data_IF_369687551056
#
_entry.id   IF_369687551056
#
_cell.length_a   1.000
_cell.length_b   1.000
_cell.length_c   1.000
_cell.angle_alpha   90.00
_cell.angle_beta   90.00
_cell.angle_gamma   90.00
#
_symmetry.space_group_name_H-M   'P 1'
#
loop_
_entity.id
_entity.type
_entity.pdbx_description
1 polymer ?
#
# COMPACT_ATOMS: atom_id res chain seq x y z
N UNK A 1 6.87 -43.98 52.80
CA UNK A 1 6.06 -44.26 54.02
C UNK A 1 4.67 -44.48 53.16
N UNK A 2 4.34 -45.76 53.19
CA UNK A 2 2.73 -46.52 51.68
C UNK A 2 1.79 -46.45 53.21
N UNK A 3 1.18 -46.00 53.27
CA UNK A 3 -0.15 -46.37 54.08
C UNK A 3 -0.84 -47.11 53.29
N UNK A 4 -0.79 -48.57 52.84
CA UNK A 4 -1.35 -49.56 52.91
C UNK A 4 -2.97 -49.01 52.53
N UNK A 5 -3.95 -49.30 51.43
CA UNK A 5 -5.14 -49.52 51.36
C UNK A 5 -5.84 -49.94 51.85
N UNK A 6 -5.60 -51.25 52.49
CA UNK A 6 -6.35 -52.66 52.74
C UNK A 6 -6.45 -52.41 54.50
N UNK A 7 -7.87 -53.13 54.77
CA UNK A 7 -8.02 -52.74 55.96
C UNK A 7 -7.11 -53.92 56.42
N UNK A 8 -6.94 -53.68 57.96
CA UNK A 8 -5.89 -55.06 59.00
C UNK A 8 -6.53 -56.08 58.47
N UNK A 9 -7.61 -56.97 58.67
CA UNK A 9 -8.19 -58.02 58.27
C UNK A 9 -7.69 -58.80 56.92
N UNK A 10 -6.42 -58.03 56.02
CA UNK A 10 -6.30 -58.66 54.72
C UNK A 10 -5.24 -59.87 54.52
N UNK A 11 -5.87 -60.90 53.99
CA UNK A 11 -4.97 -62.03 53.90
C UNK A 11 -3.86 -62.06 52.88
N UNK A 12 -3.01 -62.64 52.72
CA UNK A 12 -1.76 -63.13 52.06
C UNK A 12 -1.81 -62.88 50.55
N UNK A 13 -2.85 -63.05 49.81
CA UNK A 13 -2.73 -62.97 48.73
C UNK A 13 -3.22 -61.23 48.06
N UNK A 14 -4.17 -61.12 49.21
CA UNK A 14 -4.46 -59.18 49.39
C UNK A 14 -3.17 -58.53 49.17
N UNK A 15 -2.12 -58.46 49.90
CA UNK A 15 -0.84 -57.70 50.29
C UNK A 15 -0.06 -58.37 49.28
N UNK A 16 -0.26 -59.56 48.86
CA UNK A 16 0.56 -60.02 47.83
C UNK A 16 0.51 -59.02 46.59
N UNK A 17 -0.76 -59.17 46.33
CA UNK A 17 -1.10 -58.55 44.73
C UNK A 17 -1.23 -56.54 45.36
N UNK A 18 -1.47 -56.17 46.06
CA UNK A 18 -1.22 -54.54 46.72
C UNK A 18 0.45 -54.91 46.00
N UNK A 19 1.32 -55.46 46.75
CA UNK A 19 2.34 -55.48 46.52
C UNK A 19 3.29 -55.36 45.15
N UNK A 20 2.45 -56.14 44.59
CA UNK A 20 2.71 -56.13 43.02
C UNK A 20 2.35 -54.53 42.44
N UNK A 21 1.38 -54.37 42.64
CA UNK A 21 0.63 -52.84 42.23
C UNK A 21 2.02 -51.68 42.56
N UNK A 22 2.02 -51.63 44.03
CA UNK A 22 2.92 -50.54 44.74
C UNK A 22 3.78 -49.74 43.53
N UNK A 23 4.71 -50.29 43.14
CA UNK A 23 5.44 -49.63 42.07
C UNK A 23 4.80 -48.70 40.84
N UNK A 24 3.50 -48.98 40.50
CA UNK A 24 2.58 -48.34 39.49
C UNK A 24 2.29 -47.01 40.60
N UNK A 25 1.77 -46.65 41.73
CA UNK A 25 1.70 -46.01 42.62
C UNK A 25 1.80 -44.67 42.42
N UNK A 26 3.44 -44.48 42.63
CA UNK A 26 4.34 -43.72 41.94
C UNK A 26 3.96 -42.55 40.81
N UNK A 27 4.12 -43.62 39.65
CA UNK A 27 3.64 -43.36 38.59
C UNK A 27 2.45 -42.31 38.17
N UNK A 28 1.15 -43.06 38.66
CA UNK A 28 0.00 -42.92 38.66
C UNK A 28 -0.26 -41.51 39.68
N UNK A 29 0.43 -41.12 40.98
CA UNK A 29 0.16 -40.13 41.65
C UNK A 29 0.90 -38.94 40.72
N UNK A 30 2.14 -38.78 40.31
CA UNK A 30 2.59 -38.19 39.34
C UNK A 30 1.94 -37.28 37.88
N UNK A 31 1.59 -38.94 37.42
CA UNK A 31 0.32 -38.84 36.53
C UNK A 31 -0.99 -37.85 36.48
N UNK A 32 -1.24 -37.99 38.08
CA UNK A 32 -2.61 -37.36 38.46
C UNK A 32 -1.89 -35.75 38.62
N UNK A 33 -1.37 -35.62 39.21
CA UNK A 33 -0.47 -34.21 39.45
C UNK A 33 -0.10 -33.59 38.10
N UNK A 34 0.27 -34.09 36.93
CA UNK A 34 0.38 -33.94 35.90
C UNK A 34 -0.77 -33.08 35.00
N UNK A 35 -2.02 -33.57 35.04
CA UNK A 35 -3.20 -33.33 34.48
C UNK A 35 -3.51 -31.93 34.83
N UNK A 36 -3.17 -31.34 36.10
CA UNK A 36 -3.42 -30.00 36.39
C UNK A 36 -2.96 -28.86 35.67
N UNK A 37 -1.87 -29.40 34.98
CA UNK A 37 -0.73 -28.35 34.23
C UNK A 37 -0.67 -28.54 32.43
N UNK A 38 -1.74 -29.71 32.45
CA UNK A 38 -1.56 -30.10 30.95
C UNK A 38 -2.42 -28.95 29.79
N UNK A 39 -3.17 -28.26 30.32
CA UNK A 39 -3.92 -27.45 29.31
C UNK A 39 -3.06 -26.23 28.96
N UNK A 40 -2.01 -25.82 30.06
CA UNK A 40 -1.00 -24.59 29.64
C UNK A 40 -0.37 -25.19 28.84
N UNK A 41 0.12 -26.42 28.70
CA UNK A 41 1.23 -26.54 27.80
C UNK A 41 1.25 -28.40 27.01
N UNK A 42 -0.07 -28.53 26.13
CA UNK A 42 -0.46 -29.45 25.86
C UNK A 42 0.47 -30.85 25.59
N UNK A 43 0.17 -31.91 25.35
CA UNK A 43 0.85 -32.69 24.11
C UNK A 43 0.52 -32.40 23.20
N UNK A 44 1.11 -32.78 21.49
CA UNK A 44 0.63 -32.20 20.41
C UNK A 44 -0.42 -32.78 20.10
N UNK A 45 -0.90 -34.40 20.51
CA UNK A 45 -2.03 -34.91 20.19
C UNK A 45 -2.94 -34.55 21.09
N UNK A 46 -3.32 -33.78 22.00
CA UNK A 46 -4.53 -33.21 22.57
C UNK A 46 -4.51 -31.39 21.91
N UNK A 47 -3.93 -31.18 21.56
CA UNK A 47 -3.75 -29.64 21.58
C UNK A 47 -5.08 -29.06 20.64
N UNK A 48 -5.66 -30.08 19.32
CA UNK A 48 -6.78 -29.62 18.73
C UNK A 48 -7.88 -29.62 19.48
N UNK A 49 -8.05 -30.69 20.60
CA UNK A 49 -8.95 -30.62 21.60
C UNK A 49 -9.40 -29.47 22.46
N UNK A 50 -7.77 -28.75 23.17
CA UNK A 50 -7.85 -28.18 23.77
C UNK A 50 -8.41 -26.59 23.13
N UNK A 51 -7.62 -26.56 21.82
CA UNK A 51 -8.53 -25.20 20.76
C UNK A 51 -9.87 -25.48 21.15
N UNK A 52 -10.55 -26.29 20.76
CA UNK A 52 -11.68 -26.97 20.71
C UNK A 52 -12.29 -26.38 21.69
N UNK A 53 -11.35 -26.91 23.05
CA UNK A 53 -12.48 -26.55 23.90
C UNK A 53 -12.41 -24.81 24.16
N UNK A 54 -11.53 -24.29 24.01
CA UNK A 54 -11.33 -22.97 24.18
C UNK A 54 -12.39 -22.24 23.18
N UNK A 55 -12.76 -23.18 22.04
CA UNK A 55 -13.45 -22.18 21.08
C UNK A 55 -12.09 -21.38 20.06
N UNK A 56 -11.33 -21.73 19.87
CA UNK A 56 -10.12 -20.74 19.62
C UNK A 56 -9.77 -21.08 17.80
N UNK A 57 -10.66 -22.17 17.18
CA UNK A 57 -10.34 -23.03 16.14
C UNK A 57 -10.57 -21.78 15.10
N UNK A 58 -11.57 -21.17 14.53
CA UNK A 58 -11.65 -19.95 13.89
C UNK A 58 -10.06 -19.15 13.60
N UNK A 59 -9.23 -18.99 14.76
CA UNK A 59 -8.22 -18.41 14.55
C UNK A 59 -7.32 -19.00 14.09
N UNK A 60 -6.98 -20.01 14.02
CA UNK A 60 -6.14 -21.22 13.63
C UNK A 60 -5.58 -20.43 12.36
N UNK A 61 -6.01 -20.07 11.66
CA UNK A 61 -5.71 -19.71 10.17
C UNK A 61 -4.73 -17.93 10.16
N UNK A 62 -4.86 -17.74 11.30
CA UNK A 62 -3.88 -16.26 11.52
C UNK A 62 -2.43 -16.87 12.41
N UNK A 63 -2.45 -17.38 13.17
CA UNK A 63 -1.86 -17.68 14.06
C UNK A 63 -0.26 -19.22 13.28
N UNK A 64 0.76 -18.88 12.96
CA UNK A 64 1.80 -19.82 12.96
C UNK A 64 2.03 -20.53 13.57
N UNK A 65 2.05 -20.74 15.18
CA UNK A 65 1.90 -21.71 15.98
C UNK A 65 1.09 -21.81 17.28
N UNK A 66 0.05 -22.88 16.82
CA UNK A 66 -1.19 -23.32 17.67
C UNK A 66 -0.99 -23.51 19.24
N UNK A 67 0.52 -23.38 19.87
CA UNK A 67 0.95 -23.22 21.18
C UNK A 67 0.11 -21.96 21.67
N UNK A 68 0.92 -20.23 21.01
CA UNK A 68 1.10 -19.00 20.93
C UNK A 68 -0.14 -19.18 20.88
N UNK A 69 -1.45 -19.46 20.20
CA UNK A 69 -2.85 -19.84 19.95
C UNK A 69 -3.51 -19.82 21.85
N UNK A 70 -3.28 -20.54 22.34
CA UNK A 70 -3.39 -20.93 23.85
C UNK A 70 -3.39 -19.72 24.30
N UNK A 71 -1.78 -18.63 24.22
CA UNK A 71 -1.83 -18.00 25.62
C UNK A 71 -2.94 -16.67 24.83
N UNK A 72 -2.53 -16.63 23.30
CA UNK A 72 -2.91 -14.97 22.66
C UNK A 72 -4.52 -15.12 22.40
N UNK A 73 -5.03 -16.37 21.88
CA UNK A 73 -6.28 -16.01 22.01
C UNK A 73 -7.05 -16.09 23.21
N UNK A 74 -7.18 -16.52 24.08
CA UNK A 74 -7.60 -16.45 25.39
C UNK A 74 -7.01 -14.67 25.79
N UNK A 75 -6.33 -14.50 25.52
CA UNK A 75 -6.12 -12.77 25.70
C UNK A 75 -6.81 -12.01 24.77
N UNK A 76 -6.84 -12.01 23.48
CA UNK A 76 -7.69 -11.42 22.76
C UNK A 76 -9.61 -11.88 22.93
N UNK A 77 -9.54 -13.32 23.17
CA UNK A 77 -10.81 -12.93 23.38
C UNK A 77 -11.67 -12.31 24.14
N UNK A 78 -11.00 -12.02 25.47
CA UNK A 78 -11.74 -11.13 26.38
C UNK A 78 -11.54 -9.58 25.95
N UNK A 79 -11.08 -9.63 25.29
CA UNK A 79 -11.30 -7.85 24.80
C UNK A 79 -11.70 -8.07 23.34
N UNK A 80 -12.40 -8.60 23.11
CA UNK A 80 -13.47 -9.21 21.48
C UNK A 80 -14.21 -7.86 21.69
N UNK A 81 -14.68 -7.62 20.70
CA UNK A 81 -15.52 -6.59 20.46
C UNK A 81 -15.12 -4.71 20.20
N UNK A 82 -13.53 -4.77 20.90
CA UNK A 82 -12.97 -3.32 21.27
C UNK A 82 -11.88 -3.11 19.83
N UNK A 83 -10.96 -2.23 19.62
CA UNK A 83 -10.44 -1.77 18.91
C UNK A 83 -9.22 -2.86 19.27
N UNK A 84 -8.46 -3.13 20.82
CA UNK A 84 -7.44 -3.33 20.78
C UNK A 84 -7.72 -5.05 20.33
N UNK A 85 -8.82 -6.01 19.66
CA UNK A 85 -8.60 -7.02 19.64
C UNK A 85 -8.47 -6.90 18.11
N UNK A 86 -8.82 -5.77 17.48
CA UNK A 86 -8.71 -5.68 16.53
C UNK A 86 -7.14 -5.40 15.93
N UNK A 87 -6.42 -4.86 16.84
CA UNK A 87 -4.87 -4.49 17.23
C UNK A 87 -4.16 -5.44 17.22
N UNK A 88 -4.77 -6.77 18.30
CA UNK A 88 -4.22 -7.83 18.68
C UNK A 88 -4.48 -8.97 17.32
N UNK A 89 -4.78 -9.10 16.73
CA UNK A 89 -5.39 -9.87 15.47
C UNK A 89 -4.53 -9.61 14.48
N UNK A 90 -4.39 -8.23 14.10
CA UNK A 90 -3.53 -7.67 13.17
C UNK A 90 -2.23 -8.33 13.08
N UNK A 91 -1.63 -7.89 14.60
CA UNK A 91 -0.33 -8.05 15.07
C UNK A 91 -0.04 -9.97 14.56
N UNK A 92 -0.58 -10.28 14.49
CA UNK A 92 -0.91 -12.09 14.50
C UNK A 92 -0.06 -12.49 12.90
N UNK A 93 -0.54 -11.38 12.30
CA UNK A 93 -0.44 -11.43 10.84
C UNK A 93 0.47 -10.27 9.99
N UNK A 94 1.09 -10.05 11.19
CA UNK A 94 2.40 -9.05 11.08
C UNK A 94 2.10 -7.64 10.27
N UNK A 95 0.63 -7.09 10.57
CA UNK A 95 0.10 -5.71 10.12
C UNK A 95 -0.38 -4.91 11.64
N UNK A 96 -0.34 -3.61 11.14
CA UNK A 96 -0.74 -2.79 12.18
C UNK A 96 -1.87 -2.09 11.51
N UNK A 97 -2.75 -1.57 12.03
CA UNK A 97 -3.51 -0.26 11.36
C UNK A 97 -4.20 0.44 12.15
N UNK A 98 -4.76 1.82 12.26
CA UNK A 98 -5.26 2.18 13.10
C UNK A 98 -6.94 2.50 12.72
N UNK A 99 -7.76 1.74 13.77
CA UNK A 99 -9.12 1.73 13.02
C UNK A 99 -10.08 3.68 13.04
N UNK A 100 -10.82 4.25 12.43
CA UNK A 100 -11.65 4.85 11.79
C UNK A 100 -13.11 4.92 12.03
N UNK A 101 -14.04 5.42 12.80
CA UNK A 101 -15.02 5.19 13.00
C UNK A 101 -15.38 6.13 11.78
N UNK A 102 -17.13 5.51 11.37
CA UNK A 102 -17.53 6.03 10.21
C UNK A 102 -18.10 7.89 10.88
N UNK A 103 -18.22 8.92 11.05
CA UNK A 103 -19.22 9.48 11.45
C UNK A 103 -20.90 9.21 11.40
N UNK A 104 -21.31 9.35 12.36
CA UNK A 104 -22.55 9.22 13.66
C UNK A 104 -23.78 9.57 12.05
N UNK A 105 -23.36 10.94 11.39
CA UNK A 105 -24.50 10.64 10.38
C UNK A 105 -24.63 10.61 9.02
N UNK A 106 -23.80 9.62 9.19
CA UNK A 106 -23.92 8.66 8.01
C UNK A 106 -24.87 7.56 7.67
N UNK A 107 -26.01 7.42 6.86
CA UNK A 107 -26.70 6.55 7.18
C UNK A 107 -26.03 4.91 7.45
N UNK A 108 -24.67 4.56 6.91
CA UNK A 108 -23.83 3.65 7.13
C UNK A 108 -23.18 3.72 8.10
N UNK A 109 -23.53 4.26 8.99
CA UNK A 109 -22.86 5.08 10.76
C UNK A 109 -21.85 4.03 11.34
N UNK A 110 -22.42 2.37 11.44
CA UNK A 110 -22.15 1.55 11.86
C UNK A 110 -20.38 0.65 11.18
N UNK A 111 -20.16 1.28 10.30
CA UNK A 111 -19.22 1.30 9.97
C UNK A 111 -17.75 1.72 10.02
N UNK A 112 -16.72 1.01 9.61
CA UNK A 112 -15.79 1.72 10.42
C UNK A 112 -14.20 1.32 9.15
N UNK A 113 -13.07 1.68 9.34
CA UNK A 113 -12.43 1.75 8.46
C UNK A 113 -10.92 1.40 8.74
N UNK A 114 -9.94 0.88 8.25
CA UNK A 114 -8.51 0.39 8.76
C UNK A 114 -7.49 1.19 8.27
N UNK A 115 -6.77 2.06 8.74
CA UNK A 115 -5.48 3.36 8.13
C UNK A 115 -4.58 2.50 8.33
N UNK A 116 -3.96 1.59 7.52
CA UNK A 116 -2.50 0.92 7.45
C UNK A 116 -1.03 1.97 7.56
N UNK A 117 0.05 1.61 8.48
CA UNK A 117 1.10 2.22 8.79
C UNK A 117 2.06 1.79 7.38
N UNK A 118 2.16 0.53 6.71
CA UNK A 118 2.71 0.20 5.73
C UNK A 118 1.66 -0.28 4.62
N UNK A 119 2.14 -0.40 3.49
CA UNK A 119 1.38 -1.24 2.83
C UNK A 119 1.21 -2.70 3.05
N UNK A 120 0.09 -3.32 2.50
CA UNK A 120 0.22 -5.06 2.98
C UNK A 120 1.05 -5.58 1.66
N UNK A 121 1.85 -6.40 1.74
CA UNK A 121 2.56 -7.25 1.08
C UNK A 121 2.18 -7.80 -0.12
N UNK A 122 1.23 -8.13 0.19
CA UNK A 122 0.32 -9.06 -0.89
C UNK A 122 -1.39 -8.29 -1.14
N UNK A 123 -2.03 -8.72 -2.43
CA UNK A 123 -3.70 -8.84 -2.54
C UNK A 123 -4.07 -9.94 -2.02
N UNK A 124 -3.58 -10.97 -2.09
CA UNK A 124 -3.98 -12.37 -2.03
C UNK A 124 -2.85 -13.35 -1.00
N UNK A 125 -3.10 -13.60 -0.02
CA UNK A 125 -3.94 -14.24 0.96
C UNK A 125 -4.16 -12.77 1.86
N UNK A 126 -3.30 -12.17 1.95
CA UNK A 126 -3.14 -10.91 3.17
C UNK A 126 -4.93 -10.06 2.95
N UNK A 127 -5.17 -10.04 1.65
CA UNK A 127 -6.58 -9.11 2.60
C UNK A 127 -7.57 -9.63 3.28
N UNK A 128 -7.82 -11.09 2.31
CA UNK A 128 -8.86 -11.37 2.89
C UNK A 128 -8.41 -12.16 4.56
N UNK A 129 -7.38 -12.33 4.85
CA UNK A 129 -6.22 -12.30 6.27
C UNK A 129 -7.30 -11.52 7.25
N UNK A 130 -6.62 -10.11 7.07
CA UNK A 130 -6.86 -9.43 7.39
C UNK A 130 -8.69 -9.00 7.91
N UNK A 131 -9.41 -8.88 6.61
CA UNK A 131 -10.84 -9.21 6.68
C UNK A 131 -11.45 -10.07 7.84
N UNK A 132 -10.99 -11.36 7.50
CA UNK A 132 -11.51 -12.40 8.55
C UNK A 132 -11.08 -12.00 10.14
N UNK A 133 -10.11 -11.67 9.99
CA UNK A 133 -9.43 -11.58 11.90
C UNK A 133 -9.81 -10.18 12.50
N UNK A 134 -9.86 -9.27 11.35
CA UNK A 134 -10.64 -7.72 11.95
C UNK A 134 -12.24 -8.21 12.54
N UNK A 135 -13.11 -8.73 11.21
CA UNK A 135 -14.25 -9.46 11.25
C UNK A 135 -14.69 -10.29 12.44
N UNK A 136 -13.80 -10.97 12.85
CA UNK A 136 -13.87 -11.70 14.08
C UNK A 136 -13.58 -11.00 15.29
N UNK A 137 -12.53 -9.81 15.19
CA UNK A 137 -12.74 -8.97 16.18
C UNK A 137 -13.66 -7.84 16.63
N UNK A 138 -14.52 -7.86 16.08
CA UNK A 138 -15.89 -6.54 15.96
C UNK A 138 -17.16 -7.29 16.26
N UNK A 139 -17.73 -6.82 17.14
CA UNK A 139 -19.05 -7.18 17.43
C UNK A 139 -19.68 -6.94 15.86
N UNK A 140 -20.98 -8.26 15.78
CA UNK A 140 -21.29 -8.44 14.63
C UNK A 140 -21.90 -7.10 13.53
N UNK A 141 -22.22 -5.85 14.36
CA UNK A 141 -23.08 -4.45 13.92
C UNK A 141 -22.07 -4.00 13.09
N UNK A 142 -20.68 -4.38 13.48
CA UNK A 142 -19.63 -3.49 12.94
C UNK A 142 -19.20 -3.73 12.01
N UNK A 143 -19.14 -3.34 10.71
CA UNK A 143 -18.41 -3.77 9.62
C UNK A 143 -17.34 -2.97 8.84
N UNK A 144 -16.60 -3.76 8.48
CA UNK A 144 -15.36 -3.39 7.60
C UNK A 144 -16.06 -2.55 6.38
N UNK A 145 -15.44 -1.10 6.35
CA UNK A 145 -16.07 -0.76 5.13
C UNK A 145 -14.63 -0.89 4.07
N UNK A 146 -13.91 -0.21 5.24
CA UNK A 146 -12.86 0.09 3.67
C UNK A 146 -10.95 0.16 4.59
N UNK A 147 -9.99 -0.35 3.69
CA UNK A 147 -8.45 -0.36 4.11
C UNK A 147 -8.19 0.76 3.27
N UNK A 148 -7.00 1.77 4.21
CA UNK A 148 -6.26 2.87 2.87
C UNK A 148 -5.02 2.66 3.25
N UNK A 149 -4.04 2.94 2.36
CA UNK A 149 -3.12 3.50 2.98
C UNK A 149 -2.28 4.62 1.94
N UNK A 150 -1.74 5.93 2.35
CA UNK A 150 -1.06 6.64 1.75
C UNK A 150 -2.40 7.12 0.60
N UNK A 151 -3.14 6.81 -0.07
CA UNK A 151 -4.30 7.35 -0.42
C UNK A 151 -5.29 7.14 -0.28
N UNK A 152 -5.99 8.27 0.15
CA UNK A 152 -7.45 8.61 1.08
C UNK A 152 -8.33 9.29 0.30
N UNK A 153 -9.19 9.38 -0.63
CA UNK A 153 -10.31 9.65 -1.11
C UNK A 153 -11.44 9.39 -0.08
N UNK A 154 -11.99 10.18 0.77
CA UNK A 154 -13.43 9.78 1.26
C UNK A 154 -14.29 10.11 0.51
N UNK A 155 -15.77 9.78 1.09
CA UNK A 155 -16.85 10.49 0.26
C UNK A 155 -17.25 11.16 0.82
N UNK A 156 -17.72 13.16 -0.24
CA UNK A 156 -18.02 13.43 0.60
C UNK A 156 -19.67 13.70 1.44
N UNK A 157 -19.59 14.10 2.47
CA UNK A 157 -20.05 14.01 3.07
C UNK A 157 -21.46 15.27 3.11
N UNK A 158 -22.43 14.52 1.85
CA UNK A 158 -23.63 15.03 1.47
C UNK A 158 -25.00 14.51 2.03
N UNK A 159 -24.97 14.00 3.36
CA UNK A 159 -26.30 13.43 4.08
C UNK A 159 -27.54 14.35 3.72
N UNK A 160 -28.64 13.70 3.18
CA UNK A 160 -29.72 14.93 3.39
C UNK A 160 -29.45 16.43 2.81
N UNK A 161 -28.74 16.41 1.36
CA UNK A 161 -28.69 17.52 0.53
C UNK A 161 -28.76 16.79 -0.48
N UNK A 162 -28.98 17.21 -1.91
CA UNK A 162 -29.40 17.01 -3.39
C UNK A 162 -28.11 16.54 -3.84
N UNK A 163 -26.71 16.58 -3.14
CA UNK A 163 -25.59 15.94 -3.32
C UNK A 163 -25.78 14.18 -2.93
N UNK A 164 -26.96 14.06 -1.78
CA UNK A 164 -26.67 12.79 -1.97
C UNK A 164 -26.72 11.89 -2.58
N UNK A 165 -26.17 10.45 -2.73
CA UNK A 165 -26.30 9.38 -3.59
C UNK A 165 -25.24 10.39 -5.37
N UNK A 166 -24.94 11.00 -5.23
CA UNK A 166 -24.24 11.68 -6.22
C UNK A 166 -22.74 11.04 -6.12
N UNK A 167 -21.88 11.37 -7.50
CA UNK A 167 -20.63 10.13 -7.77
C UNK A 167 -19.76 10.68 -6.71
N UNK A 168 -19.56 12.14 -6.00
CA UNK A 168 -18.93 12.57 -5.01
C UNK A 168 -18.88 12.09 -3.76
N UNK A 169 -20.37 10.79 -3.48
CA UNK A 169 -20.60 9.90 -2.20
C UNK A 169 -19.73 8.87 -2.37
N UNK A 170 -19.24 8.28 -3.62
CA UNK A 170 -17.86 7.53 -4.06
C UNK A 170 -16.48 7.55 -3.19
N UNK A 171 -16.26 6.66 -2.74
CA UNK A 171 -14.98 6.52 -1.90
C UNK A 171 -14.11 5.81 -2.55
N UNK A 172 -12.82 5.87 -2.80
CA UNK A 172 -12.03 5.48 -3.47
C UNK A 172 -11.40 3.76 -2.94
N UNK A 173 -11.25 3.20 -4.61
CA UNK A 173 -10.50 1.65 -3.80
C UNK A 173 -11.45 0.63 -4.71
N UNK A 174 -10.94 -0.27 -4.62
CA UNK A 174 -11.87 -1.54 -5.33
C UNK A 174 -12.40 -2.32 -4.15
N UNK A 175 -12.97 -3.36 -5.06
CA UNK A 175 -13.43 -4.97 -3.92
C UNK A 175 -12.37 -5.63 -4.59
N UNK A 176 -11.55 -6.49 -3.92
CA UNK A 176 -10.41 -7.36 -4.32
C UNK A 176 -10.84 -8.71 -3.85
N UNK A 177 -11.38 -9.01 -2.81
CA UNK A 177 -12.25 -9.59 -2.06
C UNK A 177 -13.50 -10.33 -2.05
N UNK A 178 -13.88 -11.46 -1.91
CA UNK A 178 -14.84 -11.87 -1.52
C UNK A 178 -16.05 -10.85 -1.07
N UNK A 179 -15.41 -10.59 0.45
CA UNK A 179 -16.16 -9.77 1.69
C UNK A 179 -16.59 -8.39 0.87
N UNK A 180 -16.10 -7.65 -0.24
CA UNK A 180 -16.52 -6.52 -0.34
C UNK A 180 -16.20 -5.24 0.03
N UNK A 181 -15.16 -5.71 1.05
CA UNK A 181 -14.28 -4.38 1.15
C UNK A 181 -13.30 -3.90 0.43
N UNK A 182 -13.50 -2.08 0.34
CA UNK A 182 -12.90 -1.21 -0.53
C UNK A 182 -11.50 -1.27 -0.23
N UNK A 183 -10.38 -1.24 -0.92
CA UNK A 183 -8.94 -1.26 -0.74
C UNK A 183 -8.73 -0.42 -1.33
N UNK A 184 -7.96 0.74 -0.47
CA UNK A 184 -7.56 1.86 -1.14
C UNK A 184 -6.26 2.32 -0.68
N UNK A 185 -4.91 1.94 -1.50
CA UNK A 185 -3.86 1.94 -1.62
C UNK A 185 -3.07 2.70 -2.35
N UNK A 186 -2.28 3.88 -2.04
CA UNK A 186 -1.45 4.38 -3.02
C UNK A 186 -0.04 3.92 -2.34
N UNK A 187 0.98 4.04 -3.49
CA UNK A 187 2.40 3.87 -3.16
C UNK A 187 2.90 5.17 -3.96
N UNK A 188 4.19 5.80 -3.62
CA UNK A 188 4.92 6.76 -4.12
C UNK A 188 6.30 6.62 -4.62
N UNK A 189 6.74 6.76 -5.77
CA UNK A 189 7.94 6.60 -6.59
C UNK A 189 8.46 7.99 -6.94
N UNK A 190 9.24 8.26 -6.80
CA UNK A 190 10.11 9.82 -6.77
C UNK A 190 11.35 9.68 -7.33
N UNK A 191 11.61 10.28 -8.61
CA UNK A 191 12.88 10.26 -9.59
C UNK A 191 13.17 11.55 -9.87
N UNK A 192 14.27 11.60 -9.28
CA UNK A 192 15.29 13.09 -9.84
C UNK A 192 15.67 12.48 -10.91
N UNK A 193 15.74 13.62 -12.11
CA UNK A 193 16.03 13.37 -13.32
C UNK A 193 16.92 14.92 -13.79
N UNK A 194 18.25 14.73 -14.06
CA UNK A 194 19.16 15.51 -14.68
C UNK A 194 19.00 15.48 -16.02
N UNK A 195 18.09 16.47 -17.17
CA UNK A 195 18.31 16.33 -18.60
C UNK A 195 19.82 16.19 -19.38
N UNK A 196 19.82 15.36 -20.13
CA UNK A 196 20.88 15.06 -20.93
C UNK A 196 21.13 15.69 -22.25
N UNK A 197 22.30 15.95 -22.47
CA UNK A 197 22.37 16.80 -23.96
C UNK A 197 21.26 16.12 -24.87
N UNK A 198 21.88 14.32 -25.32
CA UNK A 198 20.97 14.25 -26.27
C UNK A 198 19.27 14.08 -25.90
N UNK A 199 18.69 13.83 -24.35
CA UNK A 199 17.59 13.95 -24.48
C UNK A 199 16.90 15.73 -24.67
N UNK A 200 17.71 16.41 -24.41
CA UNK A 200 17.32 17.52 -24.78
C UNK A 200 17.21 17.64 -25.92
N UNK A 201 18.52 17.55 -26.77
CA UNK A 201 18.33 17.79 -28.19
C UNK A 201 17.01 16.92 -28.95
N UNK A 202 16.91 15.89 -29.01
CA UNK A 202 15.91 14.72 -29.57
C UNK A 202 14.27 15.70 -29.14
N UNK A 203 14.05 16.26 -27.86
CA UNK A 203 12.93 17.13 -27.49
C UNK A 203 13.43 18.79 -28.28
N UNK A 204 14.19 19.15 -29.12
CA UNK A 204 14.02 19.73 -29.39
C UNK A 204 14.76 21.56 -28.65
N UNK A 205 14.56 21.20 -27.44
CA UNK A 205 14.65 22.22 -26.24
C UNK A 205 16.41 22.60 -25.64
N UNK A 206 17.60 21.70 -26.51
CA UNK A 206 18.52 22.16 -24.97
C UNK A 206 19.24 23.04 -26.24
N UNK A 207 19.50 23.90 -25.10
CA UNK A 207 20.55 24.98 -25.07
C UNK A 207 21.87 24.73 -24.20
N UNK A 208 22.67 24.88 -25.20
CA UNK A 208 24.74 24.77 -24.57
C UNK A 208 24.17 25.66 -23.29
N UNK A 209 25.22 24.85 -22.20
CA UNK A 209 25.54 26.00 -20.83
C UNK A 209 26.71 27.03 -21.35
N UNK A 210 25.88 28.47 -21.01
CA UNK A 210 26.57 29.63 -21.62
C UNK A 210 28.41 29.64 -21.49
N UNK A 211 29.18 29.56 -21.90
CA UNK A 211 30.68 30.21 -21.93
C UNK A 211 30.96 31.15 -21.48
N UNK A 212 30.07 31.86 -21.68
CA UNK A 212 30.09 33.55 -21.16
C UNK A 212 29.09 34.00 -20.45
N UNK A 213 28.60 35.31 -19.52
CA UNK A 213 28.15 35.41 -18.76
C UNK A 213 26.53 36.14 -19.66
N UNK A 214 26.26 35.74 -20.41
CA UNK A 214 24.94 35.54 -21.59
C UNK A 214 24.85 35.05 -22.28
N UNK A 215 23.14 34.60 -22.73
CA UNK A 215 22.63 33.72 -23.74
C UNK A 215 22.51 34.56 -25.33
N UNK A 216 23.14 34.23 -25.97
CA UNK A 216 23.34 34.70 -27.08
C UNK A 216 22.15 34.34 -27.94
N UNK A 217 21.25 35.62 -28.53
CA UNK A 217 19.50 35.39 -29.02
C UNK A 217 19.71 34.63 -29.92
N UNK A 218 20.63 34.13 -30.75
CA UNK A 218 20.47 33.27 -31.93
C UNK A 218 19.93 31.87 -31.50
N UNK A 219 20.42 31.77 -30.22
CA UNK A 219 20.33 30.57 -29.04
C UNK A 219 18.64 30.30 -28.87
N UNK A 220 18.07 30.86 -29.18
CA UNK A 220 16.79 30.78 -28.39
C UNK A 220 15.54 30.14 -29.65
N UNK A 221 15.16 29.19 -29.44
CA UNK A 221 14.36 28.82 -30.65
C UNK A 221 12.92 28.46 -30.31
N UNK A 222 12.27 29.82 -30.00
CA UNK A 222 11.01 29.78 -29.17
C UNK A 222 10.31 31.37 -29.88
N UNK A 223 8.95 31.35 -29.92
CA UNK A 223 8.07 32.49 -30.51
C UNK A 223 8.25 33.75 -29.54
N UNK A 224 8.22 34.90 -29.99
CA UNK A 224 8.93 36.36 -29.14
C UNK A 224 7.81 36.51 -28.31
N UNK A 225 6.53 36.24 -28.49
CA UNK A 225 5.30 36.81 -27.96
C UNK A 225 4.86 36.28 -26.34
N UNK A 226 5.91 34.95 -26.45
CA UNK A 226 5.71 34.09 -24.68
C UNK A 226 6.61 34.23 -23.82
N UNK A 227 7.92 35.06 -24.38
CA UNK A 227 8.75 35.14 -23.24
C UNK A 227 8.86 35.94 -22.66
N UNK A 228 8.55 35.57 -21.29
CA UNK A 228 8.69 36.15 -19.73
C UNK A 228 9.93 35.63 -18.88
N UNK A 229 10.98 35.96 -18.75
CA UNK A 229 12.24 35.76 -18.36
C UNK A 229 12.59 37.56 -17.80
N UNK A 230 13.28 37.54 -16.34
CA UNK A 230 14.04 38.57 -16.12
C UNK A 230 15.17 39.15 -16.90
N UNK A 231 15.03 40.76 -17.30
CA UNK A 231 16.39 40.40 -18.16
C UNK A 231 17.93 40.80 -17.13
N UNK A 232 17.89 40.69 -15.74
CA UNK A 232 18.64 40.77 -14.49
C UNK A 232 18.76 39.37 -14.04
N UNK A 233 18.44 38.46 -15.05
CA UNK A 233 18.67 37.13 -14.44
C UNK A 233 20.19 36.89 -15.35
N UNK A 234 20.89 35.48 -14.56
CA UNK A 234 22.26 35.49 -15.14
C UNK A 234 21.82 34.23 -16.00
N UNK A 235 22.83 34.36 -17.09
CA UNK A 235 22.90 33.13 -18.57
C UNK A 235 22.21 31.66 -17.85
N UNK A 236 23.20 31.36 -17.19
CA UNK A 236 22.51 30.01 -16.45
C UNK A 236 21.29 30.39 -15.94
N UNK A 237 20.44 30.65 -15.59
CA UNK A 237 19.06 30.74 -14.88
C UNK A 237 17.81 31.57 -15.92
N UNK A 238 18.80 32.00 -17.25
CA UNK A 238 17.72 32.50 -18.11
C UNK A 238 17.12 30.61 -18.84
N UNK A 239 18.99 30.16 -19.10
CA UNK A 239 18.70 28.68 -19.88
C UNK A 239 17.49 27.87 -19.38
N UNK A 240 17.75 27.55 -18.09
CA UNK A 240 17.07 26.51 -17.20
C UNK A 240 15.76 27.09 -17.06
N UNK A 241 15.23 28.70 -17.01
CA UNK A 241 13.81 29.11 -17.53
C UNK A 241 13.32 28.25 -19.21
N UNK A 242 14.18 28.62 -19.93
CA UNK A 242 13.74 28.48 -21.11
C UNK A 242 13.61 27.12 -21.07
N UNK A 243 14.69 26.17 -21.00
CA UNK A 243 14.05 24.82 -20.94
C UNK A 243 13.18 24.42 -20.20
N UNK A 244 12.93 24.85 -19.25
CA UNK A 244 11.86 24.65 -18.32
C UNK A 244 9.95 25.05 -18.84
N UNK A 245 10.22 26.19 -19.66
CA UNK A 245 8.93 26.53 -19.87
C UNK A 245 8.60 26.21 -21.04
N UNK A 246 9.47 25.15 -22.16
CA UNK A 246 8.86 24.96 -23.07
C UNK A 246 8.11 23.16 -22.41
N UNK A 247 8.43 23.14 -21.58
CA UNK A 247 7.21 21.88 -21.59
C UNK A 247 6.02 21.88 -21.06
N UNK A 248 5.49 23.50 -21.21
CA UNK A 248 4.18 24.09 -21.11
C UNK A 248 3.06 23.74 -22.18
N UNK A 249 2.32 22.78 -21.85
CA UNK A 249 1.45 22.39 -22.68
C UNK A 249 2.31 21.02 -23.80
N UNK A 250 3.06 20.64 -23.39
CA UNK A 250 3.49 19.39 -24.20
C UNK A 250 2.94 18.18 -23.27
N UNK A 251 2.90 17.00 -23.79
CA UNK A 251 2.11 15.61 -23.47
C UNK A 251 3.12 14.63 -23.18
N UNK A 252 2.71 13.99 -22.19
CA UNK A 252 3.66 13.27 -21.30
C UNK A 252 3.26 11.43 -20.83
N UNK A 253 4.08 10.85 -21.19
CA UNK A 253 2.95 9.68 -20.41
C UNK A 253 4.20 8.46 -19.73
N UNK A 254 3.86 7.95 -18.74
CA UNK A 254 5.24 7.39 -17.82
C UNK A 254 4.93 5.83 -18.69
N UNK A 255 5.66 5.49 -19.14
CA UNK A 255 5.70 4.32 -19.77
C UNK A 255 6.54 3.08 -19.33
N UNK A 256 5.75 2.07 -18.32
CA UNK A 256 5.94 1.11 -17.78
C UNK A 256 6.46 -0.28 -18.50
N UNK A 257 7.47 -0.65 -17.89
CA UNK A 257 7.92 -1.93 -18.63
C UNK A 257 8.05 -3.03 -18.01
N UNK A 258 8.33 -4.64 -18.31
CA UNK A 258 8.60 -5.46 -17.49
C UNK A 258 9.97 -5.88 -17.82
N UNK A 259 10.82 -6.91 -16.70
CA UNK A 259 12.26 -7.11 -17.41
C UNK A 259 12.69 -7.33 -18.56
N UNK A 260 11.66 -8.38 -20.05
CA UNK A 260 11.76 -8.48 -20.96
C UNK A 260 12.11 -6.82 -21.47
N UNK A 261 12.13 -6.04 -20.95
CA UNK A 261 11.80 -4.46 -21.53
C UNK A 261 10.90 -4.54 -22.27
N UNK A 262 9.44 -5.24 -22.69
CA UNK A 262 8.63 -5.51 -23.16
C UNK A 262 7.48 -4.09 -22.47
N UNK A 263 6.71 -3.29 -23.06
CA UNK A 263 5.73 -2.62 -22.58
C UNK A 263 4.64 -3.28 -21.66
N UNK A 264 4.30 -2.89 -20.41
CA UNK A 264 3.21 -3.02 -19.60
C UNK A 264 2.05 -2.07 -20.31
N UNK A 265 1.82 -0.80 -19.83
CA UNK A 265 1.23 0.01 -20.57
C UNK A 265 1.82 1.64 -20.29
N UNK A 266 1.18 2.41 -20.72
CA UNK A 266 1.25 3.80 -20.60
C UNK A 266 0.72 4.61 -20.15
N UNK A 267 0.82 5.46 -18.86
CA UNK A 267 -0.16 6.42 -18.17
C UNK A 267 0.08 7.53 -18.35
N UNK A 268 -0.61 8.29 -19.04
CA UNK A 268 -1.01 9.86 -18.89
C UNK A 268 -0.52 10.46 -17.94
N UNK A 269 0.37 11.27 -17.54
CA UNK A 269 1.09 12.58 -16.63
C UNK A 269 -0.35 13.14 -16.68
N UNK A 270 -0.95 13.56 -15.42
CA UNK A 270 -1.95 14.19 -14.82
C UNK A 270 -1.44 16.06 -14.08
N UNK A 271 0.15 16.07 -14.18
CA UNK A 271 0.56 17.27 -14.15
C UNK A 271 1.90 17.32 -14.84
N UNK A 272 2.22 18.44 -15.86
CA UNK A 272 3.59 18.84 -16.06
C UNK A 272 3.32 20.53 -15.91
N UNK A 273 4.27 21.00 -15.37
CA UNK A 273 4.45 21.64 -14.67
C UNK A 273 5.70 22.47 -14.30
N UNK A 274 6.08 23.60 -15.17
CA UNK A 274 7.24 24.40 -14.80
C UNK A 274 7.63 25.09 -13.23
N UNK A 275 8.41 24.75 -12.58
CA UNK A 275 8.29 24.56 -11.21
C UNK A 275 9.72 25.10 -10.67
N UNK A 276 9.74 25.97 -9.14
CA UNK A 276 10.25 26.54 -8.63
C UNK A 276 10.35 26.02 -7.27
N UNK A 277 11.44 26.07 -6.32
CA UNK A 277 11.16 25.76 -4.76
C UNK A 277 10.50 26.52 -4.31
N UNK A 278 10.08 26.24 -3.30
CA UNK A 278 8.77 27.45 -2.56
C UNK A 278 8.15 26.78 -0.81
N UNK A 279 8.38 27.73 0.12
CA UNK A 279 8.57 27.29 1.71
C UNK A 279 7.07 26.26 1.40
N UNK A 280 6.22 27.19 1.06
CA UNK A 280 4.56 26.15 0.68
C UNK A 280 3.69 26.21 -0.58
N UNK A 281 4.89 24.67 -1.21
CA UNK A 281 4.47 24.51 -2.25
C UNK A 281 3.67 23.75 -2.68
N UNK A 282 2.30 23.91 -3.82
CA UNK A 282 1.33 22.89 -4.31
C UNK A 282 1.73 21.61 -4.40
N UNK A 283 3.00 21.77 -5.17
CA UNK A 283 3.89 19.98 -5.22
C UNK A 283 4.97 19.76 -4.37
N UNK A 284 4.96 18.20 -4.03
CA UNK A 284 6.03 18.13 -3.11
C UNK A 284 7.03 16.80 -3.58
N UNK A 285 8.19 16.99 -3.33
CA UNK A 285 9.23 15.83 -4.01
C UNK A 285 9.73 15.96 -2.65
N UNK A 286 10.20 14.84 -2.35
CA UNK A 286 10.90 14.31 -1.15
C UNK A 286 10.34 15.11 -0.14
N UNK A 287 11.24 15.72 0.40
CA UNK A 287 10.88 16.93 1.93
C UNK A 287 10.96 17.66 1.81
N UNK A 288 10.78 18.92 -0.03
CA UNK A 288 10.44 19.31 -0.56
C UNK A 288 9.69 20.05 -0.92
N UNK A 289 9.05 21.61 -1.33
CA UNK A 289 7.79 21.53 -1.99
C UNK A 289 8.22 22.49 -3.16
N UNK A 290 7.31 22.82 -4.27
CA UNK A 290 7.70 23.27 -5.24
C UNK A 290 6.16 23.81 -5.63
N UNK A 291 6.28 24.93 -6.59
CA UNK A 291 5.16 25.65 -7.19
C UNK A 291 5.60 26.27 -8.33
N UNK A 292 4.37 26.30 -9.21
CA UNK A 292 4.50 27.24 -10.72
C UNK A 292 4.91 28.40 -10.47
N UNK A 293 5.89 28.40 -11.11
CA UNK A 293 6.46 30.28 -10.99
C UNK A 293 6.48 30.49 -12.21
N UNK A 294 6.64 32.16 -12.41
CA UNK A 294 7.26 32.91 -14.10
C UNK A 294 8.72 32.75 -14.33
N UNK A 295 9.98 31.98 -13.42
CA UNK A 295 11.06 31.95 -13.67
C UNK A 295 10.96 30.40 -13.36
N UNK A 296 11.02 29.91 -14.00
CA UNK A 296 11.12 28.09 -13.26
C UNK A 296 12.36 27.92 -13.86
N UNK A 297 12.93 26.94 -12.65
CA UNK A 297 14.37 26.42 -13.00
C UNK A 297 14.22 24.60 -13.17
N UNK A 298 12.85 23.74 -12.67
CA UNK A 298 12.52 22.78 -13.20
C UNK A 298 11.56 22.71 -13.53
N UNK A 299 11.18 20.73 -13.96
CA UNK A 299 9.80 20.60 -14.09
C UNK A 299 9.37 19.98 -13.29
N UNK A 300 7.91 19.79 -12.64
CA UNK A 300 7.68 18.88 -12.03
C UNK A 300 6.54 18.15 -12.75
N UNK A 301 6.88 16.85 -12.96
CA UNK A 301 5.91 16.13 -13.94
C UNK A 301 5.53 14.46 -13.24
N UNK A 302 4.13 14.27 -13.44
CA UNK A 302 3.49 13.35 -11.92
C UNK A 302 2.65 12.63 -13.33
N UNK A 303 2.34 11.25 -13.23
CA UNK A 303 1.43 10.22 -13.16
C UNK A 303 1.11 9.13 -11.86
N UNK A 304 -0.22 9.23 -12.16
CA UNK A 304 -0.80 8.06 -11.43
C UNK A 304 -1.74 7.28 -11.90
N UNK A 305 -1.61 6.17 -11.80
CA UNK A 305 -1.94 4.94 -12.25
C UNK A 305 -4.03 4.81 -11.89
N UNK A 306 -5.00 4.29 -12.27
CA UNK A 306 -5.71 3.94 -11.46
C UNK A 306 -5.49 2.50 -10.88
N UNK A 307 -6.74 2.08 -10.07
CA UNK A 307 -6.99 0.75 -9.53
C UNK A 307 -6.84 -0.29 -10.77
N UNK A 308 -6.99 -1.19 -10.55
CA UNK A 308 -7.20 -2.19 -11.97
C UNK A 308 -6.46 -1.83 -13.67
N UNK A 309 -5.42 -1.01 -13.47
CA UNK A 309 -4.83 -0.87 -14.69
C UNK A 309 -3.87 -1.75 -14.62
N UNK A 310 -3.35 -2.39 -14.19
CA UNK A 310 -1.88 -3.58 -14.03
C UNK A 310 -2.32 -4.37 -12.64
N UNK A 311 -2.02 -6.09 -12.85
CA UNK A 311 -2.94 -6.79 -12.09
C UNK A 311 -1.65 -7.89 -12.52
N UNK A 312 -1.07 -8.77 -11.10
CA UNK A 312 -0.14 -9.37 -11.08
C UNK A 312 1.33 -9.44 -12.03
N UNK A 313 1.44 -8.14 -12.67
CA UNK A 313 2.81 -7.94 -13.32
C UNK A 313 3.79 -6.98 -12.91
N UNK A 314 4.90 -7.14 -12.88
CA UNK A 314 6.27 -6.52 -12.05
C UNK A 314 6.88 -5.44 -13.12
N UNK A 315 6.57 -3.96 -12.93
CA UNK A 315 7.76 -3.56 -13.66
C UNK A 315 8.52 -3.44 -12.99
N UNK A 316 9.71 -3.09 -13.97
CA UNK A 316 11.26 -3.52 -14.12
C UNK A 316 11.54 -1.91 -14.77
N UNK A 317 11.32 -1.60 -15.27
CA UNK A 317 11.37 0.32 -15.47
C UNK A 317 10.31 1.39 -15.73
N UNK A 318 10.80 2.50 -15.66
CA UNK A 318 9.69 3.59 -15.94
C UNK A 318 10.39 4.29 -16.82
N UNK A 319 9.86 5.42 -17.74
CA UNK A 319 10.35 6.38 -18.20
C UNK A 319 9.49 6.92 -19.00
N UNK A 320 9.92 8.49 -18.70
CA UNK A 320 8.65 9.37 -19.85
C UNK A 320 8.71 9.76 -20.81
N UNK A 321 7.73 9.49 -21.84
CA UNK A 321 7.25 9.67 -23.26
C UNK A 321 6.84 10.66 -23.43
N UNK A 322 7.65 11.93 -24.26
CA UNK A 322 6.95 13.23 -24.61
C UNK A 322 6.76 13.31 -25.83
N UNK A 323 5.06 13.94 -25.79
CA UNK A 323 4.93 14.47 -27.08
C UNK A 323 4.88 13.01 -28.28
N UNK A 324 4.02 11.94 -27.30
CA UNK A 324 3.65 10.74 -28.30
C UNK A 324 2.46 10.97 -29.52
N UNK A 325 2.37 10.79 -30.21
CA UNK A 325 1.28 10.49 -31.34
C UNK A 325 0.26 9.39 -31.15
N UNK A 326 -0.50 9.43 -30.42
CA UNK A 326 -1.80 8.32 -30.13
C UNK A 326 -2.61 8.07 -31.92
N UNK A 327 -2.43 6.52 -31.44
CA UNK A 327 -3.01 5.35 -32.53
C UNK A 327 -4.34 5.97 -33.01
N UNK A 328 -4.98 5.45 -34.27
CA UNK A 328 -6.21 5.99 -34.98
C UNK A 328 -7.14 5.04 -34.02
N UNK A 329 -8.33 5.41 -33.43
CA UNK A 329 -9.25 4.82 -32.55
C UNK A 329 -9.03 4.31 -30.95
N UNK A 330 -7.70 5.21 -30.66
CA UNK A 330 -7.91 5.12 -29.32
C UNK A 330 -8.47 6.36 -28.70
N UNK A 331 -9.50 6.58 -27.63
CA UNK A 331 -10.32 7.70 -27.08
C UNK A 331 -9.29 8.78 -26.41
N UNK A 332 -9.57 9.78 -26.46
CA UNK A 332 -8.64 11.16 -26.26
C UNK A 332 -8.19 11.30 -24.77
N UNK A 333 -9.76 10.61 -23.45
CA UNK A 333 -9.35 10.80 -22.57
C UNK A 333 -9.59 9.40 -21.62
N UNK A 334 -8.80 8.16 -22.41
CA UNK A 334 -8.26 6.98 -22.08
C UNK A 334 -7.21 7.24 -21.40
N UNK A 335 -6.74 6.92 -20.13
CA UNK A 335 -5.54 7.88 -19.04
C UNK A 335 -4.99 6.39 -18.80
N UNK A 336 -4.98 5.22 -19.22
CA UNK A 336 -4.13 4.42 -19.30
C UNK A 336 -4.10 3.52 -20.74
N UNK A 337 -3.03 3.37 -21.87
CA UNK A 337 -2.69 3.28 -22.88
C UNK A 337 -2.41 1.65 -23.00
N UNK A 338 -2.79 1.07 -23.68
CA UNK A 338 -2.37 -0.45 -23.98
C UNK A 338 -0.82 -0.52 -24.80
N UNK A 339 -0.14 -1.24 -24.70
CA UNK A 339 0.96 -1.61 -25.98
C UNK A 339 0.48 -1.20 -27.38
N UNK A 340 1.43 -0.56 -27.75
CA UNK A 340 0.86 -0.06 -29.66
C UNK A 340 -0.62 0.77 -29.45
N UNK A 341 -0.48 1.37 -28.66
CA UNK A 341 -1.89 2.42 -28.72
C UNK A 341 -1.10 4.52 -28.71
N UNK A 342 -0.08 3.92 -28.68
CA UNK A 342 1.41 5.24 -28.99
C UNK A 342 2.19 5.16 -29.93
N UNK A 343 2.63 5.93 -30.61
CA UNK A 343 3.86 5.42 -31.60
C UNK A 343 4.47 6.94 -31.21
N UNK A 344 5.71 6.84 -31.50
CA UNK A 344 6.68 8.29 -31.73
C UNK A 344 7.22 8.97 -30.57
N UNK A 345 7.36 10.06 -30.05
CA UNK A 345 8.00 10.94 -29.05
C UNK A 345 9.43 10.40 -28.61
N UNK A 346 9.40 11.30 -27.62
CA UNK A 346 11.15 11.20 -27.25
C UNK A 346 11.07 10.52 -25.57
N UNK A 347 12.09 10.18 -25.39
CA UNK A 347 11.78 9.04 -24.21
C UNK A 347 13.05 9.48 -23.45
N UNK A 348 12.97 9.75 -22.03
CA UNK A 348 13.30 10.69 -20.75
C UNK A 348 13.38 9.49 -19.55
N UNK A 349 14.51 10.21 -18.78
CA UNK A 349 14.52 9.48 -17.63
C UNK A 349 14.17 8.07 -17.43
N UNK A 350 14.93 7.52 -18.40
CA UNK A 350 14.05 6.00 -17.87
C UNK A 350 15.24 5.35 -16.83
N UNK A 351 14.59 4.88 -15.99
CA UNK A 351 15.09 4.53 -14.19
C UNK A 351 14.71 2.89 -13.86
N UNK A 352 15.66 2.42 -13.25
CA UNK A 352 15.27 0.91 -13.31
C UNK A 352 14.50 1.30 -12.00
N UNK A 353 13.63 0.13 -11.70
CA UNK A 353 12.30 0.17 -10.89
C UNK A 353 12.18 -1.48 -10.33
N UNK A 354 11.55 -1.74 -9.00
CA UNK A 354 11.24 -3.11 -8.90
C UNK A 354 10.10 -3.04 -8.50
N UNK A 355 8.74 -2.76 -8.97
CA UNK A 355 7.17 -2.41 -8.50
C UNK A 355 6.19 -3.80 -9.19
N UNK A 356 5.31 -4.11 -7.79
CA UNK A 356 4.90 -5.49 -8.02
C UNK A 356 3.99 -4.15 -8.42
N UNK A 357 2.88 -4.33 -9.51
CA UNK A 357 1.76 -3.19 -10.03
C UNK A 357 0.12 -4.91 -9.41
N UNK A 358 -0.46 -3.99 -8.52
CA UNK A 358 -1.39 -4.66 -8.48
C UNK A 358 -2.97 -3.88 -8.30
N UNK A 359 -3.90 -4.97 -8.34
CA UNK A 359 -5.04 -4.03 -8.62
C UNK A 359 -5.74 -2.96 -8.01
N UNK A 360 -5.49 -3.02 -6.13
CA UNK A 360 -5.85 -2.13 -5.15
C UNK A 360 -4.53 -1.24 -4.81
N UNK A 361 -3.38 -0.99 -5.64
CA UNK A 361 -3.20 -0.43 -5.73
C UNK A 361 -2.74 1.04 -6.44
N UNK A 362 -2.57 2.46 -6.49
CA UNK A 362 -2.60 3.08 -7.15
C UNK A 362 -0.86 3.35 -7.13
N UNK A 363 -0.28 3.40 -7.92
CA UNK A 363 1.19 3.71 -8.32
C UNK A 363 1.01 5.41 -8.77
N UNK A 364 1.67 6.20 -8.24
CA UNK A 364 2.13 7.84 -8.21
C UNK A 364 3.38 8.02 -8.39
N UNK A 365 3.95 7.81 -9.67
CA UNK A 365 4.99 8.45 -10.44
C UNK A 365 5.59 9.86 -10.39
N UNK A 366 6.49 10.41 -9.75
CA UNK A 366 6.66 11.94 -9.46
C UNK A 366 7.95 11.88 -10.19
N UNK A 367 8.21 12.92 -11.28
CA UNK A 367 9.42 13.24 -11.86
C UNK A 367 9.95 14.69 -11.14
N UNK A 368 10.95 14.96 -11.05
CA UNK A 368 11.51 16.26 -11.25
C UNK A 368 12.66 16.52 -11.89
N UNK A 369 12.50 17.07 -13.14
CA UNK A 369 13.37 17.43 -14.02
C UNK A 369 14.19 18.58 -14.02
N UNK A 370 16.17 18.59 -14.00
CA UNK A 370 16.44 19.40 -13.90
C UNK A 370 17.49 19.87 -14.99
N UNK A 371 18.06 21.07 -15.30
CA UNK A 371 18.47 21.21 -16.56
C UNK A 371 19.69 21.78 -16.44
#
# INVERSE_FOLDING_TARGET
MTNSLLPASSDLFEKALEASLADRWPFFSDAVAAINYDKLSPPSSFLPFVIWEFGLGELTPYVPNLYDLLQEGIQWQRVRGTFLAVQRGLAWIGYTATVEQAWHGRTWWNSYQLRFDRLPDNDDPDLERIEGITTLSVPKRSQLRRGVFQYDIPAAVCDWTRLDACHLDRESGITATPANTLWSFGRTTEIPHLLTKAEGEALGIWIDPPAEEALKWADMHFLWVTASFPWAASATVQRQNLMAASFLGRSAYAVLKDDAGAIIGYRRCRAIRPVEAAFDGTYRFGAETYSPSPAPRMVYIEAMTNFNDAEMVTAKSVSLLVDPVRSAGVAPGKLWLNPGDLSGGVTVSATDISLPLRATVREQFKFLVRF
#
